data_IF_482490140368
#
_entry.id   IF_482490140368
#
_cell.length_a   1.000
_cell.length_b   1.000
_cell.length_c   1.000
_cell.angle_alpha   90.00
_cell.angle_beta   90.00
_cell.angle_gamma   90.00
#
_symmetry.space_group_name_H-M   'P 1'
#
loop_
_entity.id
_entity.type
_entity.pdbx_description
1 polymer ?
#
# COMPACT_ATOMS: atom_id res chain seq x y z
N UNK A 1 1.77 7.25 27.43
CA UNK A 1 1.60 8.53 27.14
C UNK A 1 0.33 9.15 26.99
N UNK A 2 -0.44 9.61 27.99
CA UNK A 2 -1.69 10.40 27.40
C UNK A 2 -1.24 11.62 27.25
N UNK A 3 -1.95 11.55 25.83
CA UNK A 3 -2.14 12.64 24.64
C UNK A 3 -3.60 13.09 24.20
N UNK A 4 -3.55 14.60 24.79
CA UNK A 4 -4.81 15.36 24.29
C UNK A 4 -4.78 15.42 23.12
N UNK A 5 -6.42 15.66 22.68
CA UNK A 5 -6.54 15.37 21.33
C UNK A 5 -6.15 16.21 20.09
N UNK A 6 -5.65 17.54 20.65
CA UNK A 6 -4.38 18.15 20.07
C UNK A 6 -3.27 17.31 19.64
N UNK A 7 -2.84 16.56 20.60
CA UNK A 7 -1.53 15.22 20.38
C UNK A 7 -1.97 14.94 19.71
N UNK A 8 -2.93 13.90 19.51
CA UNK A 8 -3.29 12.36 18.82
C UNK A 8 -3.41 13.32 17.19
N UNK A 9 -3.62 14.05 16.75
CA UNK A 9 -4.41 15.02 15.47
C UNK A 9 -3.44 16.28 14.97
N UNK A 10 -2.07 16.16 15.55
CA UNK A 10 -1.20 17.27 15.08
C UNK A 10 -0.79 17.29 14.01
N UNK A 11 -0.72 16.00 13.57
CA UNK A 11 -0.43 16.11 12.08
C UNK A 11 -2.02 15.97 11.20
N UNK A 12 -2.55 15.68 11.64
CA UNK A 12 -3.41 16.11 10.63
C UNK A 12 -4.22 17.70 10.35
N UNK A 13 -3.70 18.31 11.24
CA UNK A 13 -3.79 20.16 11.24
C UNK A 13 -2.51 19.96 9.97
N UNK A 14 -0.90 19.71 10.25
CA UNK A 14 -0.12 20.62 9.62
C UNK A 14 0.12 20.08 8.07
N UNK A 15 -1.33 18.94 7.91
CA UNK A 15 -0.97 18.09 6.12
C UNK A 15 -2.25 19.03 5.89
N UNK A 16 -3.16 19.45 6.42
CA UNK A 16 -4.45 20.23 5.66
C UNK A 16 -3.82 21.88 5.54
N UNK A 17 -2.96 22.48 6.61
CA UNK A 17 -2.34 23.70 6.46
C UNK A 17 -1.67 23.48 5.46
N UNK A 18 -0.84 22.30 4.59
CA UNK A 18 -0.05 21.78 3.67
C UNK A 18 -1.11 21.54 2.31
N UNK A 19 -2.13 21.84 2.69
CA UNK A 19 -2.89 21.00 1.09
C UNK A 19 -3.21 22.07 0.18
N UNK A 20 -3.08 23.16 0.41
CA UNK A 20 -2.95 24.56 -0.89
C UNK A 20 -1.84 24.12 -1.15
N UNK A 21 -0.48 23.97 -0.91
CA UNK A 21 0.96 23.90 -1.35
C UNK A 21 0.83 22.50 -2.41
N UNK A 22 0.36 21.70 -1.96
CA UNK A 22 0.47 20.22 -2.94
C UNK A 22 -0.67 20.13 -3.94
N UNK A 23 -1.84 21.13 -3.36
CA UNK A 23 -2.75 21.28 -4.41
C UNK A 23 -1.93 22.00 -5.59
N UNK A 24 -1.33 22.84 -5.47
CA UNK A 24 -0.72 24.08 -6.40
C UNK A 24 0.66 23.27 -7.26
N UNK A 25 1.46 22.28 -6.50
CA UNK A 25 2.09 21.63 -6.77
C UNK A 25 1.71 20.58 -7.94
N UNK A 26 0.41 20.14 -7.94
CA UNK A 26 -0.41 18.81 -8.88
C UNK A 26 -0.99 19.81 -10.08
N UNK A 27 -1.04 21.01 -9.68
CA UNK A 27 -1.76 21.91 -10.88
C UNK A 27 -0.59 22.23 -11.53
N UNK A 28 0.80 22.68 -11.16
CA UNK A 28 2.43 23.07 -11.91
C UNK A 28 2.59 21.58 -12.69
N UNK A 29 2.47 20.87 -12.19
CA UNK A 29 2.74 19.36 -12.85
C UNK A 29 1.63 18.53 -14.06
N UNK A 30 0.72 19.71 -13.99
CA UNK A 30 -0.85 19.26 -15.15
C UNK A 30 -1.64 18.02 -14.51
N UNK A 31 -1.08 17.57 -12.85
CA UNK A 31 -2.28 16.32 -12.53
C UNK A 31 -3.54 16.60 -12.85
N UNK A 32 -4.61 16.10 -13.04
CA UNK A 32 -5.98 15.78 -13.29
C UNK A 32 -6.35 16.26 -11.80
N UNK A 33 -7.41 16.95 -11.64
CA UNK A 33 -8.13 17.48 -10.00
C UNK A 33 -8.59 16.07 -9.76
N UNK A 34 -8.76 15.41 -10.45
CA UNK A 34 -9.97 14.05 -9.46
C UNK A 34 -8.55 13.31 -8.92
N UNK A 35 -7.71 13.20 -10.05
CA UNK A 35 -6.39 12.31 -9.42
C UNK A 35 -5.77 12.74 -8.30
N UNK A 36 -5.80 14.03 -7.94
CA UNK A 36 -5.14 14.79 -6.90
C UNK A 36 -6.27 14.51 -5.76
N UNK A 37 -7.17 14.68 -5.95
CA UNK A 37 -8.37 15.04 -4.57
C UNK A 37 -8.46 13.27 -4.23
N UNK A 38 -8.56 11.95 -5.25
CA UNK A 38 -8.14 10.92 -4.68
C UNK A 38 -7.01 10.26 -4.15
N UNK A 39 -6.23 10.65 -4.19
CA UNK A 39 -4.48 10.84 -3.67
C UNK A 39 -5.32 11.16 -2.07
N UNK A 40 -5.14 12.88 -2.18
CA UNK A 40 -5.13 13.25 -0.83
C UNK A 40 -6.41 12.78 -0.08
N UNK A 41 -7.08 12.09 -0.31
CA UNK A 41 -8.33 11.32 0.36
C UNK A 41 -7.52 10.44 1.02
N UNK A 42 -6.77 9.92 0.95
CA UNK A 42 -6.07 8.59 2.08
C UNK A 42 -5.87 9.35 3.54
N UNK A 43 -5.54 10.64 3.42
CA UNK A 43 -5.58 11.58 5.06
C UNK A 43 -7.07 10.44 5.50
N UNK A 44 -8.40 11.00 5.46
CA UNK A 44 -9.52 10.38 5.71
C UNK A 44 -9.29 8.71 6.18
N UNK A 45 -8.66 8.24 5.03
CA UNK A 45 -8.43 6.64 5.29
C UNK A 45 -7.30 6.27 6.43
N UNK A 46 -6.22 7.11 6.36
CA UNK A 46 -5.57 6.37 7.46
C UNK A 46 -5.83 7.08 9.06
N UNK A 47 -6.90 8.46 8.90
CA UNK A 47 -7.92 8.76 10.08
C UNK A 47 -8.58 7.90 10.61
N UNK A 48 -9.64 7.33 9.79
CA UNK A 48 -10.12 5.97 10.11
C UNK A 48 -9.39 4.65 10.49
N UNK A 49 -8.36 4.28 10.03
CA UNK A 49 -7.35 3.67 10.61
C UNK A 49 -7.18 3.54 11.65
N UNK A 50 -6.48 4.69 11.82
CA UNK A 50 -5.83 5.07 13.25
C UNK A 50 -6.63 4.61 14.83
N UNK A 51 -8.49 5.20 14.31
CA UNK A 51 -9.09 4.77 15.29
C UNK A 51 -9.59 3.43 14.91
N UNK A 52 -9.39 2.45 14.17
CA UNK A 52 -9.71 1.30 14.66
C UNK A 52 -8.72 0.44 15.48
N UNK A 53 -7.53 0.97 14.96
CA UNK A 53 -6.49 0.31 15.46
C UNK A 53 -6.02 0.30 16.83
N UNK A 54 -6.84 1.65 17.49
CA UNK A 54 -6.19 2.31 18.52
C UNK A 54 -7.17 2.65 19.48
N UNK A 55 -8.54 2.24 19.03
CA UNK A 55 -10.03 2.76 19.92
C UNK A 55 -10.20 4.01 20.14
N UNK A 56 -9.70 5.04 19.84
CA UNK A 56 -10.09 6.39 19.33
C UNK A 56 -9.13 7.48 18.51
N UNK A 57 -9.90 8.59 18.07
CA UNK A 57 -9.18 9.51 17.18
C UNK A 57 -7.93 10.02 17.16
N UNK A 58 -7.20 9.49 16.01
CA UNK A 58 -5.81 10.27 15.75
C UNK A 58 -5.45 10.08 14.44
N UNK A 59 -4.43 10.78 14.56
CA UNK A 59 -3.27 10.73 13.34
C UNK A 59 -1.83 10.07 13.67
N UNK A 60 -1.34 9.15 14.07
CA UNK A 60 -0.47 8.36 14.75
C UNK A 60 0.52 8.23 13.59
N UNK A 61 -0.14 7.31 12.88
CA UNK A 61 0.85 6.44 11.76
C UNK A 61 0.94 7.66 10.28
N UNK A 62 1.36 9.22 10.70
CA UNK A 62 1.86 10.17 10.02
C UNK A 62 2.68 10.23 9.07
N UNK A 63 3.65 9.57 9.42
CA UNK A 63 5.09 9.28 8.22
C UNK A 63 4.63 8.81 6.34
N UNK A 64 3.62 8.01 6.58
CA UNK A 64 3.32 7.40 5.60
C UNK A 64 2.36 8.41 4.75
N UNK A 65 2.12 9.76 5.00
CA UNK A 65 1.42 11.04 4.18
C UNK A 65 2.09 11.82 3.95
N UNK A 66 3.57 11.94 4.14
CA UNK A 66 4.84 12.54 3.36
C UNK A 66 4.57 12.35 2.38
N UNK A 67 4.20 11.33 1.53
CA UNK A 67 4.40 10.93 0.37
C UNK A 67 3.44 12.02 -0.59
N UNK A 68 2.06 11.83 -0.16
CA UNK A 68 0.95 12.39 -0.47
C UNK A 68 1.49 13.98 -0.67
N UNK A 69 1.33 14.53 0.19
CA UNK A 69 1.64 15.87 0.29
C UNK A 69 2.97 16.52 0.46
N UNK A 70 4.08 15.97 -0.21
CA UNK A 70 4.77 16.10 -1.03
C UNK A 70 5.21 15.72 -2.57
N UNK A 71 3.96 15.28 -2.70
CA UNK A 71 3.65 14.57 -4.23
C UNK A 71 4.32 13.93 -5.08
N UNK A 72 5.14 12.80 -4.22
CA UNK A 72 5.34 11.62 -4.74
C UNK A 72 4.50 10.31 -5.27
N UNK A 73 3.51 10.45 -4.25
CA UNK A 73 2.81 8.95 -4.53
C UNK A 73 1.09 9.67 -5.33
N UNK A 74 0.93 8.75 -6.54
CA UNK A 74 -0.63 8.91 -6.95
C UNK A 74 -1.52 8.28 -7.03
N UNK A 75 -2.69 7.82 -6.54
CA UNK A 75 -3.53 6.99 -6.51
C UNK A 75 -4.50 7.14 -8.50
N UNK A 76 -4.27 6.16 -8.86
CA UNK A 76 -4.87 6.21 -10.21
C UNK A 76 -5.76 4.93 -9.71
N UNK A 77 -7.09 4.91 -10.26
CA UNK A 77 -7.96 3.98 -9.81
C UNK A 77 -7.94 3.21 -8.73
N UNK A 78 -7.86 1.79 -8.98
CA UNK A 78 -7.50 0.59 -7.43
C UNK A 78 -6.41 0.91 -6.78
N UNK A 79 -5.17 0.72 -7.50
CA UNK A 79 -3.91 1.37 -6.92
C UNK A 79 -3.33 2.86 -6.58
N UNK A 80 -2.37 2.71 -6.09
CA UNK A 80 -1.54 3.90 -5.81
C UNK A 80 -0.18 3.65 -5.78
N UNK A 81 0.63 4.29 -6.97
CA UNK A 81 1.91 4.58 -7.31
C UNK A 81 2.82 5.64 -6.63
N UNK A 82 3.39 5.24 -6.32
CA UNK A 82 5.07 6.15 -5.66
C UNK A 82 6.39 6.36 -6.55
N UNK A 83 7.04 7.49 -7.07
CA UNK A 83 7.87 7.37 -7.42
C UNK A 83 9.11 7.19 -6.49
N UNK A 84 10.14 6.42 -6.89
CA UNK A 84 10.82 5.65 -6.29
C UNK A 84 12.34 5.46 -7.09
N UNK A 85 13.53 4.64 -6.84
CA UNK A 85 14.37 3.93 -6.85
C UNK A 85 14.71 2.69 -6.57
N UNK A 86 14.95 2.21 -7.28
CA UNK A 86 15.75 0.75 -7.07
C UNK A 86 16.63 0.36 -5.84
N UNK A 87 15.89 -0.22 -4.72
CA UNK A 87 16.73 -0.55 -3.61
C UNK A 87 17.90 -1.11 -3.97
N UNK A 88 18.99 -1.86 -3.14
CA UNK A 88 19.60 -2.70 -3.17
C UNK A 88 18.98 -4.14 -3.22
N UNK A 89 17.57 -4.39 -1.86
CA UNK A 89 16.98 -5.27 -1.24
C UNK A 89 15.48 -5.84 -2.22
N UNK A 90 15.49 -5.02 -3.46
CA UNK A 90 14.72 -4.98 -4.70
C UNK A 90 15.22 -5.52 -5.71
N UNK A 91 16.69 -5.63 -6.45
CA UNK A 91 17.48 -5.98 -7.28
C UNK A 91 16.83 -7.25 -7.82
N UNK A 92 17.03 -7.25 -9.28
CA UNK A 92 16.57 -8.71 -9.74
C UNK A 92 17.55 -8.48 -11.11
N UNK A 93 17.48 -9.34 -12.02
CA UNK A 93 17.93 -9.77 -13.18
C UNK A 93 17.58 -8.95 -14.29
N UNK A 94 16.63 -8.44 -14.43
CA UNK A 94 16.53 -7.96 -14.96
C UNK A 94 16.24 -6.59 -15.01
N UNK A 95 16.72 -5.86 -13.79
CA UNK A 95 17.36 -4.30 -13.54
C UNK A 95 18.07 -4.05 -11.90
N UNK A 96 18.76 -3.09 -12.22
CA UNK A 96 19.97 -2.42 -11.17
C UNK A 96 19.38 -1.73 -10.04
N UNK A 97 19.76 -1.54 -9.05
CA UNK A 97 19.74 -0.66 -7.72
C UNK A 97 19.72 0.94 -8.66
N UNK A 98 19.53 1.92 -8.20
CA UNK A 98 19.18 3.06 -8.60
C UNK A 98 18.17 3.51 -9.77
N UNK A 99 17.80 2.50 -10.40
CA UNK A 99 16.86 2.45 -11.41
C UNK A 99 15.68 3.11 -11.04
N UNK A 100 14.96 3.99 -11.68
CA UNK A 100 14.07 4.86 -11.46
C UNK A 100 13.00 3.80 -11.67
N UNK A 101 11.75 3.18 -10.58
CA UNK A 101 10.80 2.50 -10.51
C UNK A 101 9.38 3.28 -9.83
N UNK A 102 7.99 2.90 -10.15
CA UNK A 102 6.39 2.83 -9.37
C UNK A 102 6.86 1.62 -8.04
N UNK A 103 6.82 2.78 -7.42
CA UNK A 103 6.58 1.33 -5.59
C UNK A 103 4.81 1.78 -6.51
N UNK A 104 4.14 0.38 -5.84
CA UNK A 104 2.90 -0.25 -5.83
C UNK A 104 2.05 -0.22 -4.32
N UNK A 105 1.43 0.90 -4.03
CA UNK A 105 0.84 0.09 -2.85
C UNK A 105 -1.29 0.37 -3.07
N UNK A 106 -1.62 -0.67 -2.05
CA UNK A 106 -3.08 -1.23 -1.81
C UNK A 106 -3.67 -0.19 -1.04
N UNK A 107 -4.73 1.07 -1.19
CA UNK A 107 -5.24 1.51 -0.38
C UNK A 107 -6.80 0.53 0.13
N UNK A 108 -7.05 0.49 1.47
CA UNK A 108 -8.21 0.01 2.04
C UNK A 108 -9.42 0.34 1.47
N UNK A 109 -9.85 0.74 0.37
CA UNK A 109 -10.46 1.45 -0.60
C UNK A 109 -12.01 -0.04 -1.35
N UNK A 110 -11.77 -0.92 -1.19
CA UNK A 110 -12.33 -2.13 -2.18
C UNK A 110 -11.58 -2.95 -2.58
N UNK A 111 -12.51 -3.81 -3.32
CA UNK A 111 -11.57 -5.30 -3.76
C UNK A 111 -10.78 -5.31 -4.71
N UNK A 112 -9.65 -6.08 -4.65
CA UNK A 112 -9.00 -6.17 -5.94
C UNK A 112 -9.03 -6.86 -6.82
N UNK A 113 -10.43 -6.18 -7.49
CA UNK A 113 -10.63 -7.07 -8.91
C UNK A 113 -9.76 -7.21 -9.79
N UNK A 114 -9.84 -8.06 -10.42
CA UNK A 114 -8.66 -8.51 -11.61
C UNK A 114 -8.83 -7.20 -13.09
N UNK A 115 -9.98 -6.41 -13.16
CA UNK A 115 -10.22 -5.55 -13.62
C UNK A 115 -9.91 -3.91 -13.47
N UNK A 116 -10.39 -3.89 -12.05
CA UNK A 116 -9.36 -2.43 -11.69
C UNK A 116 -8.37 -2.67 -11.26
N UNK A 117 -7.40 -3.87 -10.97
CA UNK A 117 -5.74 -3.53 -11.00
C UNK A 117 -5.30 -3.64 -12.21
N UNK A 118 -5.87 -3.90 -13.58
CA UNK A 118 -5.59 -4.11 -14.90
C UNK A 118 -5.82 -2.56 -15.81
N UNK A 119 -6.31 -1.65 -14.78
CA UNK A 119 -7.03 -0.07 -15.19
C UNK A 119 -6.30 0.64 -14.73
N UNK A 120 -5.62 0.27 -13.49
CA UNK A 120 -4.63 1.10 -12.14
C UNK A 120 -3.38 0.81 -13.07
N UNK A 121 -2.88 -0.06 -13.63
CA UNK A 121 -1.45 -0.11 -14.23
C UNK A 121 -1.47 0.03 -15.66
N UNK A 122 -2.37 -0.13 -16.59
CA UNK A 122 -2.38 0.44 -17.91
C UNK A 122 -2.52 2.28 -17.97
N UNK A 123 -3.45 2.92 -16.53
CA UNK A 123 -3.06 4.38 -16.45
C UNK A 123 -1.75 4.47 -15.75
N UNK A 124 -0.88 4.11 -15.47
CA UNK A 124 0.57 4.40 -14.65
C UNK A 124 1.52 4.81 -15.35
N UNK A 125 1.97 4.00 -16.78
CA UNK A 125 2.68 4.54 -17.84
C UNK A 125 2.54 5.55 -18.60
N UNK A 126 1.53 6.00 -18.79
CA UNK A 126 1.34 7.23 -19.50
C UNK A 126 0.93 8.47 -18.54
N UNK A 127 0.06 8.11 -17.18
CA UNK A 127 0.56 9.08 -16.18
C UNK A 127 2.16 9.57 -16.21
N UNK A 128 2.62 8.59 -15.91
CA UNK A 128 4.06 9.12 -15.32
C UNK A 128 4.93 9.97 -16.06
N UNK A 129 5.14 9.13 -17.65
CA UNK A 129 5.38 9.65 -18.58
C UNK A 129 5.36 11.51 -18.93
N UNK A 130 3.73 11.58 -18.85
CA UNK A 130 3.36 12.45 -18.91
C UNK A 130 3.72 14.30 -18.23
N UNK A 131 3.58 13.65 -16.71
CA UNK A 131 3.84 14.22 -15.77
C UNK A 131 5.09 14.45 -15.07
N UNK A 132 5.73 13.66 -15.22
CA UNK A 132 7.09 13.05 -14.67
C UNK A 132 7.75 12.80 -15.79
N UNK A 133 8.36 13.44 -17.28
CA UNK A 133 8.89 12.65 -17.92
C UNK A 133 10.69 12.84 -17.32
N UNK A 134 11.01 13.42 -16.47
CA UNK A 134 12.67 13.40 -15.84
C UNK A 134 12.89 12.16 -15.68
N UNK A 135 11.99 11.38 -15.08
CA UNK A 135 11.86 9.44 -14.74
C UNK A 135 11.59 8.96 -15.43
N UNK A 136 11.75 8.98 -16.14
CA UNK A 136 11.58 7.78 -17.41
C UNK A 136 11.16 6.28 -16.56
N UNK A 137 10.46 5.40 -16.70
CA UNK A 137 10.44 4.30 -15.67
C UNK A 137 9.51 2.91 -16.60
N UNK A 138 9.84 1.44 -16.68
CA UNK A 138 9.20 0.27 -17.00
C UNK A 138 8.65 -0.39 -15.85
N UNK A 139 9.23 0.02 -14.68
CA UNK A 139 9.03 -1.07 -13.55
C UNK A 139 7.88 -0.62 -12.58
N UNK A 140 7.65 -1.32 -12.23
CA UNK A 140 6.83 -1.65 -10.91
C UNK A 140 6.96 -2.51 -9.98
N UNK A 141 7.39 -2.00 -9.08
CA UNK A 141 7.91 -3.25 -7.25
C UNK A 141 6.60 -2.74 -6.56
N UNK A 142 5.96 -4.09 -5.87
CA UNK A 142 5.35 -4.14 -4.85
C UNK A 142 6.14 -4.87 -3.88
N UNK A 143 5.97 -4.05 -2.34
CA UNK A 143 6.49 -5.34 -1.19
C UNK A 143 5.16 -5.15 -0.21
N UNK A 144 4.74 -6.26 -0.04
CA UNK A 144 3.21 -6.33 0.93
C UNK A 144 3.05 -8.12 0.79
N UNK A 145 2.68 -8.13 2.04
CA UNK A 145 1.83 -9.76 2.66
C UNK A 145 1.08 -10.28 1.57
N UNK A 146 0.57 -9.33 1.27
CA UNK A 146 -0.62 -9.95 -0.52
C UNK A 146 0.42 -10.44 -1.39
N UNK A 147 1.57 -10.53 -1.22
CA UNK A 147 2.35 -11.43 -2.61
C UNK A 147 3.20 -12.61 -2.16
N UNK A 148 2.49 -13.13 -0.69
CA UNK A 148 3.19 -14.79 0.17
C UNK A 148 2.59 -15.67 -1.31
N UNK A 149 3.18 -16.38 -1.67
CA UNK A 149 2.54 -17.71 -2.04
C UNK A 149 1.99 -18.68 -1.34
N UNK A 150 2.38 -18.44 -0.03
CA UNK A 150 1.65 -19.12 1.00
C UNK A 150 0.08 -18.92 1.24
N UNK A 151 -0.67 -18.04 0.70
CA UNK A 151 -1.62 -17.69 0.84
C UNK A 151 -2.56 -18.52 -0.13
N UNK A 152 -1.75 -19.38 -1.44
CA UNK A 152 -2.56 -20.03 -2.60
C UNK A 152 -2.54 -21.23 -1.62
N UNK A 153 -2.21 -22.10 -0.85
CA UNK A 153 -2.51 -23.16 0.17
C UNK A 153 -3.87 -22.89 0.72
N UNK A 154 -3.90 -21.29 1.01
CA UNK A 154 -5.78 -21.26 2.39
C UNK A 154 -6.87 -20.90 1.56
N UNK A 155 -6.39 -19.54 -0.10
CA UNK A 155 -7.52 -19.49 -0.82
C UNK A 155 -7.79 -20.20 -2.25
N UNK A 156 -8.81 -20.08 -2.58
CA UNK A 156 -9.26 -20.11 -3.89
C UNK A 156 -8.05 -19.57 -5.22
N UNK A 157 -7.85 -20.47 -6.34
CA UNK A 157 -6.85 -19.78 -7.18
C UNK A 157 -7.69 -18.49 -7.99
N UNK A 158 -9.34 -18.09 -7.75
CA UNK A 158 -9.52 -17.21 -8.14
C UNK A 158 -9.73 -16.13 -7.17
N UNK A 159 -9.51 -16.66 -6.12
CA UNK A 159 -9.38 -15.21 -5.22
C UNK A 159 -8.68 -13.95 -5.52
N UNK A 160 -9.14 -12.99 -5.52
CA UNK A 160 -8.84 -11.51 -5.87
C UNK A 160 -6.89 -11.38 -5.31
N UNK A 161 -6.67 -11.68 -4.08
CA UNK A 161 -5.34 -11.78 -3.23
C UNK A 161 -4.81 -12.76 -4.25
N UNK A 162 -5.01 -13.95 -4.77
CA UNK A 162 -4.39 -15.00 -5.47
C UNK A 162 -3.71 -14.39 -6.80
N UNK A 163 -4.73 -14.14 -7.12
CA UNK A 163 -4.91 -13.47 -8.68
C UNK A 163 -3.52 -11.84 -8.74
N UNK A 164 -3.62 -10.99 -7.58
CA UNK A 164 -3.11 -9.82 -7.36
C UNK A 164 -1.69 -10.52 -7.48
N UNK A 165 -1.07 -11.34 -6.09
CA UNK A 165 0.07 -11.76 -6.35
C UNK A 165 1.05 -12.27 -7.16
N UNK A 166 0.01 -13.48 -8.41
CA UNK A 166 0.57 -13.62 -9.10
C UNK A 166 0.54 -13.00 -10.61
N UNK A 167 0.34 -11.66 -10.49
CA UNK A 167 1.42 -10.45 -11.25
C UNK A 167 2.82 -10.30 -11.32
N UNK A 168 3.10 -10.76 -10.60
CA UNK A 168 4.61 -10.04 -10.07
C UNK A 168 5.93 -11.43 -9.85
N UNK A 169 6.61 -11.10 -10.29
CA UNK A 169 7.89 -11.84 -10.04
C UNK A 169 8.46 -11.37 -9.29
N UNK A 170 8.76 -12.73 -8.01
CA UNK A 170 9.20 -12.45 -6.92
C UNK A 170 10.62 -12.23 -6.71
N UNK A 171 11.13 -11.04 -5.78
CA UNK A 171 12.67 -11.05 -5.25
C UNK A 171 12.87 -11.50 -4.48
N UNK A 172 13.94 -12.45 -3.63
CA UNK A 172 14.29 -12.71 -2.38
C UNK A 172 12.92 -13.73 -1.81
N UNK A 173 13.84 -13.77 -0.56
CA UNK A 173 12.11 -14.48 0.43
C UNK A 173 11.65 -13.51 1.41
N UNK A 174 11.84 -12.45 1.09
CA UNK A 174 10.99 -11.37 1.60
C UNK A 174 11.70 -11.29 3.31
N UNK A 175 10.73 -10.57 4.41
CA UNK A 175 10.87 -10.75 5.47
C UNK A 175 9.54 -11.34 6.09
N UNK A 176 9.30 -11.24 7.71
CA UNK A 176 8.10 -11.70 8.41
C UNK A 176 7.08 -10.60 8.54
N UNK A 177 6.01 -10.92 8.30
CA UNK A 177 5.10 -10.30 7.35
C UNK A 177 3.62 -10.69 8.62
N UNK A 178 4.10 -11.40 9.43
CA UNK A 178 2.56 -11.55 10.41
C UNK A 178 2.05 -10.08 10.84
N UNK A 179 3.43 -9.31 11.09
CA UNK A 179 2.67 -7.93 12.16
C UNK A 179 1.80 -6.94 11.51
N UNK A 180 2.65 -7.22 9.86
CA UNK A 180 1.86 -6.27 8.53
C UNK A 180 0.43 -7.01 8.26
N UNK A 181 0.45 -8.85 8.24
CA UNK A 181 -1.42 -8.94 7.82
C UNK A 181 -2.40 -9.32 8.93
N UNK A 182 -1.73 -8.63 10.58
CA UNK A 182 -2.36 -8.97 11.52
C UNK A 182 -2.84 -7.59 11.78
N UNK A 183 -2.33 -6.65 10.99
CA UNK A 183 -2.45 -5.03 11.20
C UNK A 183 -3.73 -5.01 10.09
N UNK A 184 -3.36 -5.13 8.71
CA UNK A 184 -4.62 -4.99 7.47
C UNK A 184 -5.60 -5.53 7.63
N UNK A 185 -5.63 -7.04 7.98
CA UNK A 185 -6.60 -7.98 8.26
C UNK A 185 -7.43 -8.25 9.02
N UNK A 186 -6.95 -7.69 10.38
CA UNK A 186 -7.63 -7.88 11.55
C UNK A 186 -7.55 -5.84 12.43
N UNK A 187 -7.29 -5.45 11.96
CA UNK A 187 -7.19 -3.76 12.53
C UNK A 187 -6.36 -3.97 14.05
N UNK A 188 -5.13 -5.10 14.29
CA UNK A 188 -4.56 -5.23 15.72
C UNK A 188 -3.15 -4.93 15.42
N UNK A 189 -2.71 -4.84 16.55
CA UNK A 189 -1.32 -4.73 16.77
C UNK A 189 -1.00 -5.65 17.87
N UNK A 190 -0.35 -6.97 17.84
CA UNK A 190 0.33 -7.60 18.58
C UNK A 190 -1.11 -8.81 19.20
N UNK A 191 -2.52 -8.95 18.73
CA UNK A 191 -3.09 -9.58 19.42
C UNK A 191 -2.96 -11.33 20.04
N UNK A 192 -3.61 -11.96 20.54
CA UNK A 192 -3.66 -13.15 21.23
C UNK A 192 -4.71 -13.40 19.54
N UNK A 193 -4.09 -14.68 19.14
CA UNK A 193 -4.42 -15.44 17.94
C UNK A 193 -5.66 -16.02 18.24
N UNK A 194 -6.49 -16.64 19.17
CA UNK A 194 -7.54 -17.08 19.99
C UNK A 194 -8.37 -16.27 19.59
N UNK A 195 -8.21 -14.91 19.77
CA UNK A 195 -9.54 -14.08 19.84
C UNK A 195 -10.20 -13.12 18.59
N UNK A 196 -8.84 -13.58 17.68
CA UNK A 196 -9.35 -13.18 16.40
C UNK A 196 -10.48 -13.69 15.64
N UNK A 197 -11.16 -12.76 14.88
CA UNK A 197 -12.43 -13.28 14.05
C UNK A 197 -12.47 -14.03 12.93
N UNK A 198 -13.19 -14.63 12.68
CA UNK A 198 -12.97 -16.11 11.53
C UNK A 198 -13.96 -16.09 10.94
N UNK A 199 -14.64 -15.16 10.46
CA UNK A 199 -15.84 -14.79 9.43
C UNK A 199 -15.41 -15.11 8.13
N UNK A 200 -14.15 -14.40 7.53
CA UNK A 200 -13.83 -14.65 5.90
C UNK A 200 -12.98 -15.94 5.87
N UNK A 201 -13.02 -16.44 4.82
CA UNK A 201 -11.88 -17.37 4.89
C UNK A 201 -10.54 -16.99 4.95
N UNK A 202 -10.43 -15.75 4.31
CA UNK A 202 -8.65 -15.17 4.58
C UNK A 202 -8.48 -14.99 6.48
N UNK A 203 -9.75 -14.66 7.15
CA UNK A 203 -9.58 -14.53 8.40
C UNK A 203 -9.07 -15.91 8.87
N UNK A 204 -10.18 -16.90 8.41
CA UNK A 204 -9.43 -18.88 8.75
C UNK A 204 -8.35 -19.08 8.53
N UNK A 205 -7.67 -18.94 7.10
CA UNK A 205 -6.58 -18.77 7.09
C UNK A 205 -5.11 -18.81 7.69
N UNK A 206 -5.35 -17.14 7.81
CA UNK A 206 -4.15 -16.55 9.33
C UNK A 206 -4.08 -16.88 10.63
N UNK A 207 -5.45 -16.92 10.49
CA UNK A 207 -5.62 -17.86 12.40
C UNK A 207 -4.96 -19.29 12.05
N UNK A 208 -5.72 -20.22 11.19
CA UNK A 208 -4.66 -21.53 10.80
C UNK A 208 -3.12 -21.69 10.87
N UNK A 209 -2.59 -20.69 9.87
CA UNK A 209 -1.33 -20.63 9.85
C UNK A 209 -0.43 -20.49 10.65
N UNK A 210 -0.91 -19.63 11.39
CA UNK A 210 0.07 -19.08 12.59
C UNK A 210 -0.07 -20.57 13.40
N UNK A 211 -1.20 -20.91 13.93
CA UNK A 211 -1.70 -21.91 14.82
C UNK A 211 -0.82 -23.02 14.51
N UNK A 212 -0.55 -23.66 13.40
CA UNK A 212 0.38 -24.61 13.14
C UNK A 212 2.11 -24.32 13.03
N UNK A 213 2.30 -22.94 14.00
CA UNK A 213 3.87 -22.43 14.33
C UNK A 213 4.36 -22.21 12.54
N UNK A 214 3.99 -21.85 11.98
CA UNK A 214 4.36 -21.32 10.42
C UNK A 214 3.93 -19.41 10.39
N UNK A 215 4.90 -18.76 9.65
CA UNK A 215 4.70 -17.55 9.73
C UNK A 215 4.03 -17.50 8.19
N UNK A 216 3.64 -15.84 8.09
CA UNK A 216 3.09 -15.06 6.88
C UNK A 216 4.72 -13.89 7.04
N UNK A 217 4.77 -14.11 5.49
CA UNK A 217 5.90 -13.47 5.01
C UNK A 217 5.50 -11.92 4.05
N UNK A 218 6.47 -10.65 4.32
CA UNK A 218 6.24 -9.72 3.26
C UNK A 218 7.22 -9.46 2.09
N UNK A 219 6.44 -10.71 1.38
CA UNK A 219 6.87 -10.77 -0.14
C UNK A 219 7.70 -8.87 -0.88
N UNK A 220 8.66 -9.24 -1.89
CA UNK A 220 8.66 -8.10 -3.07
C UNK A 220 8.78 -9.05 -3.93
N UNK A 221 8.08 -8.15 -5.16
CA UNK A 221 7.50 -8.69 -6.43
C UNK A 221 7.96 -7.30 -7.30
N UNK A 222 7.71 -7.77 -8.62
CA UNK A 222 8.06 -6.66 -9.66
C UNK A 222 7.22 -7.11 -10.61
N UNK A 223 6.89 -6.40 -11.99
CA UNK A 223 6.58 -6.28 -13.41
C UNK A 223 6.80 -5.25 -13.93
N UNK A 224 6.32 -5.54 -15.27
CA UNK A 224 6.58 -4.38 -16.59
C UNK A 224 5.55 -3.95 -16.38
N UNK A 225 5.35 -2.49 -16.63
CA UNK A 225 4.52 -1.09 -17.07
C UNK A 225 3.51 -1.02 -18.53
#
# INVERSE_FOLDING_TARGET
MDSTPLGRYFFAYVYLAALADVRRFHARRGIPDEVSWATLSDLGRNLKRDRLLLGDGGLRTSGWLTLHFRGSIYQLGRLQFTRMNVRAAHVADAFREGEPALGIHIPESGPLTPEACDDSLAQARPFFARHFPETPTRLAICTSWLLDPQLAEYLAPDSNVVRFGRRFTLVGEGYDGDADILRFVFHRITPRIDDLPQRTTLERAIVAHLRAGKHWRSRTGWLVL
#
